data_IF_404951345751
#
_entry.id   IF_404951345751
#
_cell.length_a   1.000
_cell.length_b   1.000
_cell.length_c   1.000
_cell.angle_alpha   90.00
_cell.angle_beta   90.00
_cell.angle_gamma   90.00
#
_symmetry.space_group_name_H-M   'P 1'
#
loop_
_entity.id
_entity.type
_entity.pdbx_description
1 polymer ?
#
# COMPACT_ATOMS: atom_id res chain seq x y z
N UNK A 1 1.48 7.62 -8.41
CA UNK A 1 0.46 8.35 -8.29
C UNK A 1 -0.31 7.83 -6.56
N UNK A 2 -0.68 8.83 -5.83
CA UNK A 2 -1.11 8.68 -4.45
C UNK A 2 -2.75 7.86 -4.93
N UNK A 3 -2.85 7.07 -4.18
CA UNK A 3 -4.33 6.99 -3.69
C UNK A 3 -5.60 7.46 -4.16
N UNK A 4 -5.48 8.66 -3.16
CA UNK A 4 -6.26 9.93 -3.44
C UNK A 4 -6.48 10.78 -4.72
N UNK A 5 -5.45 10.64 -5.47
CA UNK A 5 -6.04 11.47 -6.88
C UNK A 5 -6.38 10.13 -7.60
N UNK A 6 -5.71 9.05 -7.76
CA UNK A 6 -6.42 8.26 -8.83
C UNK A 6 -7.92 8.05 -7.96
N UNK A 7 -8.26 8.47 -6.99
CA UNK A 7 -10.00 7.86 -6.55
C UNK A 7 -10.67 8.90 -6.40
N UNK A 8 -10.37 9.90 -6.41
CA UNK A 8 -10.64 11.33 -6.80
C UNK A 8 -11.16 11.60 -8.39
N UNK A 9 -10.52 10.76 -9.09
CA UNK A 9 -10.35 10.65 -10.04
C UNK A 9 -11.20 10.12 -11.28
N UNK A 10 -11.42 8.85 -10.35
CA UNK A 10 -12.01 7.41 -11.46
C UNK A 10 -13.51 7.61 -10.88
N UNK A 11 -14.30 6.93 -12.18
CA UNK A 11 -15.61 6.85 -11.72
C UNK A 11 -15.94 5.71 -10.60
N UNK A 12 -16.93 6.23 -9.56
CA UNK A 12 -17.07 5.29 -8.73
C UNK A 12 -17.36 3.84 -9.38
N UNK A 13 -18.34 3.64 -10.41
CA UNK A 13 -18.50 2.27 -10.72
C UNK A 13 -17.14 1.52 -11.17
N UNK A 14 -15.83 2.47 -11.20
CA UNK A 14 -14.06 1.37 -11.92
C UNK A 14 -13.32 1.88 -10.85
N UNK A 15 -13.48 2.48 -9.65
CA UNK A 15 -12.92 2.82 -8.94
C UNK A 15 -11.74 1.88 -8.30
N UNK A 16 -12.16 1.23 -7.55
CA UNK A 16 -11.72 0.07 -7.45
C UNK A 16 -10.46 -0.52 -8.71
N UNK A 17 -11.18 -1.01 -9.57
CA UNK A 17 -10.46 -1.07 -10.94
C UNK A 17 -9.17 -0.25 -10.96
N UNK A 18 -9.21 0.79 -10.89
CA UNK A 18 -8.47 2.27 -11.19
C UNK A 18 -7.33 1.86 -10.03
N UNK A 19 -7.48 1.89 -8.77
CA UNK A 19 -6.98 1.56 -7.80
C UNK A 19 -5.88 0.33 -7.70
N UNK A 20 -6.34 -0.29 -7.70
CA UNK A 20 -5.31 -1.97 -7.96
C UNK A 20 -5.08 -1.76 -9.08
N UNK A 21 -5.15 -1.40 -10.19
CA UNK A 21 -4.12 -0.79 -11.64
C UNK A 21 -2.62 -0.35 -11.19
N UNK A 22 -3.49 0.79 -10.61
CA UNK A 22 -1.69 1.45 -9.86
C UNK A 22 -1.21 0.92 -8.66
N UNK A 23 -1.95 -0.26 -7.64
CA UNK A 23 -1.05 -0.73 -7.05
C UNK A 23 -0.12 -2.14 -7.36
N UNK A 24 -1.25 -2.68 -8.95
CA UNK A 24 0.02 -3.18 -9.69
C UNK A 24 1.31 -3.54 -9.60
N UNK A 25 1.11 -2.37 -10.10
CA UNK A 25 2.84 -1.53 -10.45
C UNK A 25 3.88 -1.78 -9.20
N UNK A 26 3.61 -2.28 -7.94
CA UNK A 26 4.11 -2.42 -6.96
C UNK A 26 4.68 -3.96 -7.39
N UNK A 27 4.00 -5.12 -8.22
CA UNK A 27 4.70 -5.71 -9.04
C UNK A 27 5.49 -6.31 -9.82
N UNK A 28 4.85 -4.83 -10.82
CA UNK A 28 6.08 -4.49 -11.84
C UNK A 28 7.48 -4.23 -11.09
N UNK A 29 7.02 -3.32 -9.91
CA UNK A 29 8.48 -2.38 -9.75
C UNK A 29 9.63 -4.25 -9.27
N UNK A 30 8.58 -5.34 -8.60
CA UNK A 30 9.62 -6.17 -8.50
C UNK A 30 10.05 -6.99 -8.81
N UNK A 31 9.39 -7.18 -10.11
CA UNK A 31 9.70 -7.97 -11.35
C UNK A 31 10.73 -7.11 -12.23
N UNK A 32 10.46 -6.34 -12.47
CA UNK A 32 11.82 -4.76 -12.97
C UNK A 32 13.08 -5.12 -12.04
N UNK A 33 13.11 -5.19 -10.56
CA UNK A 33 13.93 -4.96 -9.98
C UNK A 33 15.04 -6.35 -10.33
N UNK A 34 14.50 -7.77 -10.06
CA UNK A 34 14.53 -9.03 -10.07
C UNK A 34 15.37 -9.48 -11.68
N UNK A 35 14.56 -8.85 -12.45
CA UNK A 35 15.04 -8.92 -13.85
C UNK A 35 16.49 -8.07 -13.79
N UNK A 36 17.03 -6.69 -13.23
CA UNK A 36 18.00 -6.03 -13.19
C UNK A 36 18.89 -6.35 -12.10
N UNK A 37 18.37 -7.01 -11.68
CA UNK A 37 19.39 -8.17 -10.22
C UNK A 37 20.20 -9.07 -11.30
N UNK A 38 19.27 -10.18 -12.03
CA UNK A 38 19.88 -10.91 -12.69
C UNK A 38 20.75 -10.37 -14.12
N UNK A 39 20.88 -9.39 -14.47
CA UNK A 39 21.54 -9.25 -15.62
C UNK A 39 22.74 -8.32 -15.12
N UNK A 40 22.25 -8.23 -14.38
CA UNK A 40 23.49 -7.45 -13.85
C UNK A 40 25.11 -8.57 -13.02
N UNK A 41 24.13 -9.25 -12.08
CA UNK A 41 24.75 -10.44 -11.32
C UNK A 41 25.36 -11.61 -12.66
N UNK A 42 24.82 -11.67 -13.80
CA UNK A 42 25.00 -12.53 -15.23
C UNK A 42 26.36 -11.95 -15.28
N UNK A 43 26.30 -10.39 -15.58
CA UNK A 43 27.04 -9.59 -16.84
C UNK A 43 28.63 -9.46 -15.80
N UNK A 44 28.41 -10.01 -14.76
CA UNK A 44 30.14 -9.50 -13.56
C UNK A 44 30.07 -11.13 -12.79
N UNK A 45 29.64 -12.24 -14.03
CA UNK A 45 29.82 -13.61 -13.38
C UNK A 45 31.49 -13.47 -13.08
N UNK A 46 31.91 -13.80 -14.62
CA UNK A 46 33.43 -13.73 -14.73
C UNK A 46 34.35 -12.96 -13.75
N UNK A 47 34.19 -11.85 -13.37
CA UNK A 47 34.51 -10.93 -12.91
C UNK A 47 34.33 -11.11 -11.21
N UNK A 48 33.42 -11.94 -11.04
CA UNK A 48 33.16 -12.03 -9.62
C UNK A 48 34.01 -13.66 -9.27
N UNK A 49 33.85 -14.54 -10.20
CA UNK A 49 34.43 -15.89 -10.03
C UNK A 49 36.00 -16.09 -10.36
N UNK A 50 36.55 -15.18 -10.93
CA UNK A 50 38.13 -15.06 -11.73
C UNK A 50 39.03 -14.74 -10.59
N UNK A 51 38.73 -13.67 -9.61
CA UNK A 51 39.92 -12.55 -9.08
C UNK A 51 39.99 -12.95 -7.35
N UNK A 52 39.02 -13.94 -6.50
CA UNK A 52 39.22 -13.67 -5.08
C UNK A 52 38.74 -12.71 -4.80
N UNK A 53 38.80 -11.32 -5.38
CA UNK A 53 38.45 -10.21 -4.83
C UNK A 53 37.34 -9.99 -4.94
N UNK A 54 36.73 -10.04 -2.92
CA UNK A 54 35.07 -9.82 -3.15
C UNK A 54 35.25 -8.22 -3.57
N UNK A 55 35.52 -7.44 -3.89
CA UNK A 55 35.81 -6.18 -4.46
C UNK A 55 34.53 -5.87 -5.52
N UNK A 56 34.17 -6.84 -6.47
CA UNK A 56 33.57 -6.66 -7.40
C UNK A 56 31.70 -6.97 -7.15
N UNK A 57 31.55 -7.33 -6.09
CA UNK A 57 30.06 -7.30 -5.63
C UNK A 57 30.02 -5.96 -4.95
N UNK A 58 30.77 -5.10 -4.55
CA UNK A 58 30.34 -3.98 -4.56
C UNK A 58 30.26 -3.29 -5.24
N UNK A 59 30.22 -3.13 -7.24
CA UNK A 59 30.02 -2.54 -7.80
C UNK A 59 28.34 -2.99 -8.40
N UNK A 60 28.62 -4.76 -8.21
CA UNK A 60 26.64 -4.51 -8.12
C UNK A 60 25.58 -3.53 -7.71
N UNK A 61 25.81 -4.34 -6.32
CA UNK A 61 24.61 -3.73 -5.38
C UNK A 61 24.51 -2.13 -5.72
N UNK A 62 25.44 -1.26 -6.28
CA UNK A 62 25.34 0.10 -6.79
C UNK A 62 24.88 0.22 -8.11
N UNK A 63 25.08 -0.77 -8.82
CA UNK A 63 24.99 -0.67 -10.09
C UNK A 63 23.10 -0.97 -10.38
N UNK A 64 22.92 -1.75 -9.33
CA UNK A 64 21.36 -2.20 -9.18
C UNK A 64 20.48 -1.17 -8.70
N UNK A 65 21.42 -0.18 -7.73
CA UNK A 65 20.33 0.75 -6.99
C UNK A 65 20.53 2.27 -7.85
N UNK A 66 21.71 2.31 -8.76
CA UNK A 66 21.86 3.58 -9.71
C UNK A 66 20.70 3.15 -11.19
N UNK A 67 20.22 2.03 -11.45
CA UNK A 67 19.13 1.61 -12.50
C UNK A 67 17.75 1.92 -11.75
N UNK A 68 17.49 2.41 -10.72
CA UNK A 68 16.32 3.04 -9.91
C UNK A 68 15.96 4.52 -10.35
N UNK A 69 17.59 5.41 -10.23
CA UNK A 69 17.11 6.49 -10.43
C UNK A 69 16.62 7.22 -11.68
N UNK A 70 17.23 6.20 -12.36
CA UNK A 70 16.48 6.40 -14.13
C UNK A 70 14.80 6.72 -14.20
N UNK A 71 13.90 5.57 -13.77
CA UNK A 71 12.77 5.71 -13.80
C UNK A 71 12.31 6.73 -12.27
N UNK A 72 12.66 7.22 -11.65
CA UNK A 72 12.76 8.70 -10.50
C UNK A 72 12.99 9.65 -11.29
N UNK A 73 13.72 9.91 -11.75
CA UNK A 73 13.83 11.37 -12.81
C UNK A 73 13.58 11.29 -13.71
N UNK A 74 12.71 10.33 -14.30
CA UNK A 74 11.61 10.73 -15.44
C UNK A 74 10.45 10.84 -15.24
N UNK A 75 9.97 10.55 -13.82
CA UNK A 75 9.07 10.54 -13.01
C UNK A 75 8.54 11.92 -12.68
N UNK A 76 10.07 12.48 -11.82
CA UNK A 76 9.94 13.99 -11.63
C UNK A 76 9.33 14.69 -12.43
N UNK A 77 10.32 15.00 -13.40
CA UNK A 77 9.83 15.81 -14.64
C UNK A 77 8.33 15.41 -14.93
N UNK A 78 7.45 14.53 -15.08
CA UNK A 78 6.11 14.56 -15.38
C UNK A 78 5.37 15.05 -14.37
N UNK A 79 6.09 15.19 -12.57
CA UNK A 79 4.98 15.01 -12.11
C UNK A 79 5.05 17.07 -12.20
N UNK A 80 6.35 17.66 -12.09
CA UNK A 80 6.12 19.31 -12.56
C UNK A 80 4.91 19.64 -13.25
N UNK A 81 4.45 18.37 -14.37
CA UNK A 81 3.25 19.03 -15.23
C UNK A 81 2.21 18.56 -15.19
N UNK A 82 1.87 17.84 -14.31
CA UNK A 82 0.51 17.15 -13.55
C UNK A 82 -0.50 18.35 -13.21
N UNK A 83 -1.55 18.61 -13.66
CA UNK A 83 -2.49 19.49 -13.38
C UNK A 83 -3.16 18.64 -11.56
N UNK A 84 -4.29 19.63 -10.89
CA UNK A 84 -4.73 18.87 -9.37
C UNK A 84 -6.49 18.05 -10.15
N UNK A 85 -6.78 17.25 -8.96
CA UNK A 85 -8.01 16.49 -9.14
C UNK A 85 -9.26 17.61 -9.25
N UNK A 86 -10.03 17.38 -10.27
CA UNK A 86 -11.38 18.61 -10.12
C UNK A 86 -12.06 18.70 -8.75
N UNK A 87 -12.19 17.13 -8.39
CA UNK A 87 -12.67 17.19 -6.96
C UNK A 87 -12.21 17.40 -5.71
N UNK A 88 -10.77 17.79 -5.66
CA UNK A 88 -9.99 18.91 -4.55
C UNK A 88 -10.22 19.92 -4.85
N UNK A 89 -10.29 20.16 -5.89
CA UNK A 89 -9.98 22.06 -6.21
C UNK A 89 -11.51 22.27 -5.79
N UNK A 90 -12.95 21.44 -6.16
CA UNK A 90 -14.03 21.83 -5.48
C UNK A 90 -13.86 21.81 -4.26
N UNK A 91 -13.46 20.80 -3.27
CA UNK A 91 -13.67 21.06 -1.94
C UNK A 91 -12.55 22.20 -0.97
N UNK A 92 -11.34 22.56 -2.28
CA UNK A 92 -10.75 23.82 -1.97
C UNK A 92 -11.64 25.20 -2.06
N UNK A 93 -12.60 25.06 -3.08
CA UNK A 93 -13.22 26.40 -3.29
C UNK A 93 -14.16 26.57 -2.43
N UNK A 94 -15.03 25.36 -1.80
CA UNK A 94 -15.96 25.40 -0.65
C UNK A 94 -15.54 26.04 0.73
N UNK A 95 -14.24 25.54 0.70
CA UNK A 95 -13.52 25.79 1.99
C UNK A 95 -12.75 27.29 2.02
N UNK A 96 -12.43 27.71 0.46
CA UNK A 96 -12.50 29.40 0.48
C UNK A 96 -13.88 30.32 0.82
N UNK A 97 -15.27 29.52 0.14
CA UNK A 97 -16.35 29.74 0.25
C UNK A 97 -16.84 30.33 1.74
N UNK A 98 -16.42 29.08 2.45
CA UNK A 98 -17.28 28.81 3.99
C UNK A 98 -16.17 29.54 4.41
N UNK A 99 -14.73 29.97 3.96
CA UNK A 99 -13.45 30.95 5.02
C UNK A 99 -13.97 32.59 4.80
N UNK A 100 -14.91 32.67 3.59
CA UNK A 100 -15.54 34.05 3.33
C UNK A 100 -16.76 34.54 3.85
N UNK A 101 -17.50 33.33 3.89
CA UNK A 101 -19.06 33.59 5.04
C UNK A 101 -18.98 33.67 6.32
N UNK A 102 -18.08 32.70 6.89
CA UNK A 102 -16.81 32.97 8.27
C UNK A 102 -16.58 34.46 8.77
N UNK A 103 -15.70 34.51 7.99
CA UNK A 103 -15.16 36.46 7.85
C UNK A 103 -16.12 37.32 7.81
N UNK A 104 -17.55 37.08 7.41
CA UNK A 104 -18.95 38.25 7.05
C UNK A 104 -19.88 37.98 7.79
N UNK A 105 -19.41 38.22 9.46
CA UNK A 105 -20.39 38.42 10.22
C UNK A 105 -20.88 40.06 10.15
N UNK A 106 -21.80 40.05 8.81
CA UNK A 106 -22.39 41.38 8.80
C UNK A 106 -23.64 41.10 7.56
N UNK A 107 -24.79 41.40 8.10
CA UNK A 107 -25.76 41.56 6.77
C UNK A 107 -25.69 41.98 5.96
N UNK A 108 -24.95 42.59 5.15
CA UNK A 108 -25.10 43.71 3.73
C UNK A 108 -24.07 43.19 2.93
N UNK A 109 -23.70 42.02 2.70
CA UNK A 109 -22.76 41.74 1.49
C UNK A 109 -23.34 40.47 0.81
N UNK A 110 -24.30 39.84 0.61
CA UNK A 110 -24.71 39.07 0.26
C UNK A 110 -25.38 39.32 -1.31
N UNK A 111 -25.72 40.29 -1.47
CA UNK A 111 -25.76 40.98 -2.77
C UNK A 111 -24.28 40.82 -4.05
N UNK A 112 -23.22 41.69 -2.98
CA UNK A 112 -22.19 41.76 -3.84
C UNK A 112 -21.39 40.90 -4.10
N UNK A 113 -21.58 39.31 -3.01
CA UNK A 113 -20.61 38.49 -3.79
C UNK A 113 -21.26 37.48 -4.92
N UNK A 114 -22.84 37.70 -4.83
CA UNK A 114 -23.25 36.73 -5.72
C UNK A 114 -23.36 37.61 -7.26
N UNK A 115 -23.37 39.48 -7.49
CA UNK A 115 -22.86 39.89 -8.40
C UNK A 115 -21.43 39.26 -8.89
N UNK A 116 -20.39 39.44 -7.50
CA UNK A 116 -18.83 39.41 -8.22
C UNK A 116 -18.63 37.78 -8.88
N UNK A 117 -19.23 36.74 -8.38
CA UNK A 117 -19.42 35.51 -9.14
C UNK A 117 -20.14 34.87 -10.47
N UNK A 118 -21.00 36.34 -10.97
CA UNK A 118 -21.57 36.40 -11.87
C UNK A 118 -20.38 36.84 -13.03
N UNK A 119 -19.28 37.85 -12.86
CA UNK A 119 -18.38 38.40 -13.85
C UNK A 119 -17.10 37.93 -13.72
N UNK A 120 -16.80 37.02 -14.86
CA UNK A 120 -15.62 37.03 -15.52
C UNK A 120 -14.53 38.17 -15.64
N UNK A 121 -14.05 38.82 -14.87
CA UNK A 121 -12.54 39.28 -15.31
C UNK A 121 -11.84 39.31 -14.06
N UNK A 122 -10.78 39.44 -13.99
CA UNK A 122 -9.77 39.37 -13.28
C UNK A 122 -9.12 40.90 -12.89
N UNK A 123 -8.82 40.98 -11.28
CA UNK A 123 -8.76 42.06 -10.54
C UNK A 123 -7.15 41.83 -9.80
N UNK A 124 -6.37 42.73 -9.85
CA UNK A 124 -5.21 42.26 -9.62
C UNK A 124 -4.96 42.80 -7.91
N UNK A 125 -5.83 42.02 -6.72
CA UNK A 125 -6.33 43.03 -5.52
C UNK A 125 -5.69 42.10 -5.00
N UNK A 126 -5.82 40.67 -4.60
CA UNK A 126 -5.80 39.25 -3.98
C UNK A 126 -4.21 38.96 -3.11
N UNK A 127 -3.11 40.07 -2.78
CA UNK A 127 -1.72 40.11 -2.61
C UNK A 127 -2.27 39.99 -1.21
N UNK A 128 -3.16 40.48 -0.17
CA UNK A 128 -3.31 41.05 1.36
C UNK A 128 -3.67 40.10 2.47
N UNK A 129 -3.89 38.63 2.23
CA UNK A 129 -5.00 37.39 2.49
C UNK A 129 -4.31 36.37 3.22
N UNK A 130 -2.65 36.69 2.99
CA UNK A 130 -2.02 35.02 3.16
C UNK A 130 -1.44 34.52 4.33
N UNK A 131 -2.23 35.07 5.64
CA UNK A 131 -1.82 35.22 6.90
C UNK A 131 -2.76 35.48 7.73
N UNK A 132 -3.63 34.33 8.09
CA UNK A 132 -4.02 33.28 9.21
C UNK A 132 -5.38 33.24 9.02
N UNK A 133 -5.72 31.91 8.65
CA UNK A 133 -6.47 30.70 9.15
C UNK A 133 -5.85 29.07 9.11
N UNK A 134 -5.78 28.61 10.54
CA UNK A 134 -5.04 27.45 10.78
C UNK A 134 -6.30 26.99 11.18
N UNK A 135 -7.74 27.27 11.23
CA UNK A 135 -8.84 26.41 11.25
C UNK A 135 -9.23 25.88 9.95
N UNK A 136 -9.78 24.66 9.86
CA UNK A 136 -10.47 24.44 8.68
C UNK A 136 -10.02 22.95 8.19
N UNK A 137 -9.12 22.27 8.92
CA UNK A 137 -9.03 20.45 8.02
C UNK A 137 -8.94 19.68 9.52
N UNK A 138 -8.29 19.82 10.66
CA UNK A 138 -7.60 19.31 11.92
C UNK A 138 -9.00 19.42 12.79
N UNK A 139 -9.67 20.49 12.70
CA UNK A 139 -11.22 20.65 13.22
C UNK A 139 -11.98 19.63 12.72
N UNK A 140 -12.11 19.24 11.36
CA UNK A 140 -13.15 18.89 10.65
C UNK A 140 -12.59 17.39 10.77
N UNK A 141 -11.47 17.19 11.02
CA UNK A 141 -11.17 15.71 11.38
C UNK A 141 -11.45 15.25 12.56
N UNK A 142 -11.24 15.95 13.78
CA UNK A 142 -11.54 15.83 14.48
C UNK A 142 -12.99 15.64 14.85
N UNK A 143 -13.96 16.47 14.82
CA UNK A 143 -14.95 16.90 14.36
C UNK A 143 -15.54 15.23 13.55
N UNK A 144 -15.16 14.95 13.00
CA UNK A 144 -15.15 13.37 11.96
C UNK A 144 -15.17 12.33 13.02
N UNK A 145 -14.14 12.49 12.78
CA UNK A 145 -13.73 10.92 13.98
C UNK A 145 -13.74 10.90 15.56
N UNK A 146 -14.70 12.07 15.95
CA UNK A 146 -15.37 12.09 17.58
C UNK A 146 -16.58 11.14 17.10
N UNK A 147 -17.22 10.72 15.90
CA UNK A 147 -18.28 9.87 16.00
C UNK A 147 -17.88 8.40 15.51
N UNK A 148 -17.95 7.27 17.00
CA UNK A 148 -18.04 6.13 16.97
C UNK A 148 -17.58 5.25 15.97
N UNK A 149 -18.70 5.07 14.92
CA UNK A 149 -18.21 4.80 13.63
C UNK A 149 -17.59 5.25 12.84
N UNK A 150 -17.11 6.33 12.84
CA UNK A 150 -16.05 6.93 11.74
C UNK A 150 -14.81 6.00 12.49
N UNK A 151 -14.39 6.28 13.73
CA UNK A 151 -13.39 6.08 14.48
C UNK A 151 -13.04 4.56 14.31
N UNK A 152 -14.24 3.62 14.57
CA UNK A 152 -14.30 1.93 13.96
C UNK A 152 -13.98 1.80 13.18
N UNK A 153 -14.09 2.79 11.84
CA UNK A 153 -13.66 2.47 10.30
C UNK A 153 -11.97 2.80 10.15
N UNK A 154 -10.97 3.88 10.61
CA UNK A 154 -10.37 4.42 11.13
C UNK A 154 -9.57 3.23 11.98
N UNK A 155 -9.85 2.79 13.13
CA UNK A 155 -9.27 1.76 13.64
C UNK A 155 -8.76 0.41 12.93
N UNK A 156 -9.87 0.03 12.70
CA UNK A 156 -9.79 -1.44 11.36
C UNK A 156 -9.20 -0.78 9.87
N UNK A 157 -9.13 0.06 9.50
CA UNK A 157 -8.28 0.61 8.66
C UNK A 157 -6.62 0.28 8.94
N UNK A 158 -6.18 1.10 10.11
CA UNK A 158 -5.32 1.24 10.40
C UNK A 158 -4.78 -0.64 10.94
N UNK A 159 -5.22 -0.89 11.85
CA UNK A 159 -4.93 -2.33 12.09
C UNK A 159 -4.75 -3.40 11.25
N UNK A 160 -5.81 -3.41 10.60
CA UNK A 160 -5.43 -4.75 9.02
C UNK A 160 -4.42 -4.21 8.21
N UNK A 161 -4.03 -2.84 7.95
CA UNK A 161 -2.91 -2.58 7.23
C UNK A 161 -1.32 -3.18 8.51
N UNK A 162 -1.47 -2.88 9.34
CA UNK A 162 -0.66 -3.08 10.39
C UNK A 162 -0.48 -4.63 10.32
N UNK A 163 -1.20 -5.22 10.75
CA UNK A 163 -1.34 -6.74 11.00
C UNK A 163 -0.72 -7.24 9.17
N UNK A 164 -1.38 -7.24 8.57
CA UNK A 164 -0.65 -7.63 6.98
C UNK A 164 0.39 -6.85 6.94
N UNK A 165 1.37 -5.56 6.79
CA UNK A 165 2.60 -5.24 7.03
C UNK A 165 3.74 -5.88 7.32
N UNK A 166 3.18 -6.38 9.01
CA UNK A 166 3.89 -7.10 9.53
C UNK A 166 4.11 -8.46 9.19
N UNK A 167 3.04 -9.30 8.41
CA UNK A 167 3.17 -10.42 7.91
C UNK A 167 3.84 -10.40 6.89
N UNK A 168 3.77 -9.61 5.89
CA UNK A 168 3.81 -9.32 4.30
C UNK A 168 5.08 -9.13 4.36
N UNK A 169 5.80 -8.17 5.12
CA UNK A 169 7.11 -7.55 5.25
C UNK A 169 8.13 -8.28 5.38
N UNK A 170 7.39 -9.23 7.15
CA UNK A 170 8.33 -10.06 7.89
C UNK A 170 8.95 -11.03 6.44
N UNK A 171 8.12 -11.79 5.99
CA UNK A 171 8.34 -12.72 5.50
C UNK A 171 9.15 -12.33 3.62
N UNK A 172 8.15 -11.61 3.10
CA UNK A 172 9.23 -10.49 1.89
C UNK A 172 10.95 -9.99 2.12
N UNK A 173 10.89 -9.84 3.37
CA UNK A 173 12.17 -8.84 3.43
C UNK A 173 13.07 -9.92 3.56
N UNK A 174 12.61 -11.19 4.72
CA UNK A 174 13.93 -12.00 5.45
C UNK A 174 13.35 -13.35 4.31
N UNK A 175 12.90 -13.19 3.12
CA UNK A 175 12.70 -14.54 1.90
C UNK A 175 14.12 -14.85 1.64
N UNK A 176 15.17 -14.62 1.31
CA UNK A 176 16.47 -15.27 1.23
C UNK A 176 16.95 -15.81 2.46
N UNK A 177 16.60 -15.23 3.72
CA UNK A 177 17.00 -16.33 5.02
C UNK A 177 15.64 -17.25 4.98
N UNK A 178 14.64 -17.59 4.86
CA UNK A 178 13.80 -18.72 4.60
C UNK A 178 14.18 -19.79 3.74
N UNK A 179 14.46 -18.81 2.93
CA UNK A 179 14.85 -20.19 1.44
C UNK A 179 16.33 -20.37 1.60
N UNK A 180 17.40 -20.05 2.46
CA UNK A 180 18.90 -20.50 3.01
C UNK A 180 18.23 -21.13 4.00
N UNK A 181 17.41 -21.38 5.04
CA UNK A 181 17.23 -22.06 6.38
C UNK A 181 16.54 -23.31 5.59
N UNK A 182 16.25 -23.40 5.02
CA UNK A 182 15.91 -25.00 4.02
C UNK A 182 16.54 -25.39 3.02
N UNK A 183 17.52 -25.11 3.12
CA UNK A 183 18.95 -25.53 2.43
C UNK A 183 18.85 -25.83 0.70
N UNK A 184 18.26 -24.66 0.22
CA UNK A 184 18.60 -24.04 -0.94
C UNK A 184 19.59 -23.15 -1.43
N UNK A 185 20.00 -22.80 -0.68
CA UNK A 185 21.50 -22.41 -0.14
C UNK A 185 22.44 -23.16 0.19
N UNK A 186 22.84 -24.59 -0.50
CA UNK A 186 23.69 -25.10 -1.00
C UNK A 186 25.13 -25.08 -2.00
N UNK A 187 24.89 -23.95 -2.50
CA UNK A 187 25.84 -23.56 -3.08
C UNK A 187 27.68 -22.71 -2.45
N UNK A 188 28.59 -23.65 -3.05
CA UNK A 188 29.68 -23.38 -2.08
C UNK A 188 30.09 -21.24 -2.63
N UNK A 189 29.61 -20.96 -3.53
CA UNK A 189 30.05 -19.89 -4.33
C UNK A 189 29.02 -19.09 -4.17
N UNK A 190 29.75 -18.05 -3.44
CA UNK A 190 28.68 -16.59 -3.23
C UNK A 190 27.72 -16.15 -4.24
N UNK A 191 28.66 -15.68 -5.08
CA UNK A 191 27.83 -15.95 -6.79
C UNK A 191 26.90 -16.47 -6.45
N UNK A 192 26.63 -17.82 -6.95
CA UNK A 192 25.67 -18.98 -7.62
C UNK A 192 24.58 -18.37 -6.49
N UNK A 193 24.82 -18.57 -5.10
CA UNK A 193 23.98 -18.22 -3.90
C UNK A 193 22.64 -17.14 -4.43
N UNK A 194 23.58 -15.81 -4.69
CA UNK A 194 22.94 -14.71 -5.15
C UNK A 194 22.27 -14.93 -6.47
N UNK A 195 22.38 -15.78 -7.39
CA UNK A 195 21.85 -15.85 -8.42
C UNK A 195 21.16 -16.59 -8.08
N UNK A 196 21.19 -17.87 -7.85
CA UNK A 196 19.88 -18.89 -7.28
C UNK A 196 18.49 -18.26 -6.81
N UNK A 197 18.80 -17.43 -5.08
CA UNK A 197 18.10 -16.51 -4.53
C UNK A 197 17.24 -15.47 -5.39
N UNK A 198 18.22 -14.57 -6.25
CA UNK A 198 17.41 -14.21 -7.40
C UNK A 198 15.91 -14.67 -8.23
N UNK A 199 16.73 -15.73 -8.91
CA UNK A 199 15.92 -17.13 -9.79
C UNK A 199 14.49 -17.47 -8.93
N UNK A 200 14.77 -18.09 -7.63
CA UNK A 200 13.64 -18.59 -6.99
C UNK A 200 12.35 -16.76 -6.69
N UNK A 201 13.17 -15.80 -6.61
CA UNK A 201 12.19 -14.27 -6.07
C UNK A 201 11.53 -14.27 -7.40
N UNK A 202 12.60 -13.97 -8.58
CA UNK A 202 11.56 -14.02 -10.05
C UNK A 202 10.27 -14.71 -9.71
N UNK A 203 10.70 -16.26 -10.01
CA UNK A 203 9.53 -17.34 -10.20
C UNK A 203 8.65 -17.03 -8.67
N UNK A 204 8.53 -16.93 -8.07
CA UNK A 204 8.15 -16.19 -7.18
C UNK A 204 6.57 -15.09 -7.52
N UNK A 205 7.34 -13.90 -7.85
CA UNK A 205 7.28 -12.68 -8.60
C UNK A 205 6.34 -13.30 -9.92
N UNK A 206 6.58 -13.87 -10.80
CA UNK A 206 5.55 -14.12 -11.94
C UNK A 206 4.77 -15.14 -11.80
N UNK A 207 4.48 -15.96 -11.19
CA UNK A 207 4.02 -17.02 -10.49
C UNK A 207 2.83 -16.56 -9.11
N UNK A 208 3.25 -15.82 -8.93
CA UNK A 208 2.04 -15.75 -7.52
C UNK A 208 2.02 -14.03 -7.64
N UNK A 209 3.01 -13.43 -7.38
CA UNK A 209 2.78 -11.89 -7.15
C UNK A 209 1.79 -11.05 -8.40
N UNK A 210 2.77 -11.13 -9.01
CA UNK A 210 2.01 -10.28 -10.12
C UNK A 210 0.62 -10.86 -10.29
N UNK A 211 0.43 -12.72 -10.87
CA UNK A 211 -1.27 -12.64 -11.26
C UNK A 211 -2.18 -12.31 -10.02
N UNK A 212 -1.53 -12.63 -8.65
CA UNK A 212 -2.26 -12.04 -7.48
C UNK A 212 -2.87 -10.80 -7.73
N UNK A 213 -2.32 -9.38 -8.00
CA UNK A 213 -2.37 -8.23 -8.33
C UNK A 213 -3.58 -8.50 -9.41
N UNK A 214 -3.21 -9.03 -10.64
CA UNK A 214 -4.36 -9.26 -11.86
C UNK A 214 -5.72 -9.77 -10.99
N UNK A 215 -5.86 -11.10 -10.76
CA UNK A 215 -6.73 -11.32 -10.07
C UNK A 215 -7.53 -10.14 -8.90
N UNK A 216 -6.95 -9.78 -7.90
CA UNK A 216 -7.86 -9.05 -7.68
C UNK A 216 -7.88 -7.81 -8.30
N UNK A 217 -7.61 -6.81 -9.49
CA UNK A 217 -8.05 -6.02 -10.19
C UNK A 217 -9.43 -6.21 -10.99
N UNK A 218 -9.58 -7.74 -11.63
CA UNK A 218 -10.53 -8.39 -12.49
C UNK A 218 -11.76 -8.81 -11.12
N UNK A 219 -11.36 -9.17 -9.75
CA UNK A 219 -12.39 -9.36 -9.35
C UNK A 219 -12.96 -8.48 -8.05
N UNK A 220 -12.13 -7.15 -7.85
CA UNK A 220 -12.37 -6.61 -7.10
C UNK A 220 -14.01 -6.11 -7.04
N UNK A 221 -14.36 -5.60 -8.41
CA UNK A 221 -15.70 -4.83 -8.50
C UNK A 221 -16.61 -5.77 -8.69
N UNK A 222 -16.68 -7.44 -8.73
CA UNK A 222 -17.57 -8.38 -9.06
C UNK A 222 -17.78 -8.87 -7.12
N UNK A 223 -16.80 -9.35 -6.89
CA UNK A 223 -16.90 -10.22 -5.24
C UNK A 223 -17.12 -8.75 -4.71
N UNK A 224 -16.96 -7.98 -4.81
CA UNK A 224 -16.14 -6.96 -3.27
C UNK A 224 -15.14 -6.77 -2.82
N UNK A 225 -14.49 -5.57 -1.88
CA UNK A 225 -13.39 -5.79 -1.22
C UNK A 225 -13.21 -6.11 0.11
N UNK A 226 -14.76 -6.45 0.76
CA UNK A 226 -14.52 -6.90 2.06
C UNK A 226 -14.70 -8.70 2.14
N UNK A 227 -15.16 -9.39 0.86
CA UNK A 227 -15.15 -10.88 0.84
C UNK A 227 -13.56 -10.77 0.44
N UNK A 228 -12.87 -10.30 -0.18
CA UNK A 228 -11.53 -10.39 -0.49
C UNK A 228 -10.47 -10.52 0.52
N UNK A 229 -10.66 -9.33 1.32
CA UNK A 229 -10.07 -8.75 2.54
C UNK A 229 -10.14 -9.75 3.61
N UNK A 230 -11.05 -10.43 3.87
CA UNK A 230 -11.60 -11.44 4.76
C UNK A 230 -10.62 -12.93 3.95
N UNK A 231 -10.63 -13.41 3.16
CA UNK A 231 -10.89 -14.67 2.46
C UNK A 231 -9.22 -14.34 2.35
N UNK A 232 -8.63 -13.13 2.12
CA UNK A 232 -7.22 -13.21 1.57
C UNK A 232 -6.44 -13.49 2.92
N UNK A 233 -6.74 -12.71 4.35
CA UNK A 233 -5.98 -12.87 5.54
C UNK A 233 -6.56 -13.84 5.76
N UNK A 234 -7.43 -15.20 5.89
CA UNK A 234 -8.02 -16.68 6.45
C UNK A 234 -6.90 -17.47 5.52
N UNK A 235 -7.01 -17.02 4.38
CA UNK A 235 -5.97 -18.08 3.64
C UNK A 235 -4.74 -18.53 3.69
N UNK A 236 -4.29 -16.58 3.40
CA UNK A 236 -2.71 -16.84 4.24
C UNK A 236 -2.78 -17.28 5.44
N UNK A 237 -3.26 -16.77 6.49
CA UNK A 237 -3.19 -17.62 7.54
C UNK A 237 -3.04 -18.82 7.62
N UNK A 238 -4.08 -19.63 7.33
CA UNK A 238 -3.68 -20.68 7.09
C UNK A 238 -2.45 -21.76 5.82
N UNK A 239 -2.30 -20.87 5.13
CA UNK A 239 -1.10 -21.14 4.69
C UNK A 239 0.26 -20.93 5.55
N UNK A 240 0.29 -19.79 6.02
CA UNK A 240 1.60 -19.45 7.42
C UNK A 240 1.22 -21.22 8.21
N UNK A 241 0.01 -21.15 8.46
CA UNK A 241 -0.16 -22.20 10.03
C UNK A 241 0.39 -23.29 9.03
N UNK A 242 0.42 -23.99 7.39
CA UNK A 242 0.85 -25.07 6.98
C UNK A 242 2.16 -25.62 7.06
N UNK A 243 2.85 -24.18 6.50
CA UNK A 243 4.17 -24.21 6.83
C UNK A 243 4.74 -23.76 7.90
N UNK A 244 4.40 -23.49 9.16
CA UNK A 244 4.60 -23.44 10.05
C UNK A 244 4.62 -24.56 11.03
N UNK A 245 3.44 -25.79 10.53
CA UNK A 245 3.72 -26.95 10.93
C UNK A 245 4.27 -27.91 10.56
N UNK A 246 4.14 -27.73 8.97
CA UNK A 246 4.95 -29.04 8.38
C UNK A 246 6.66 -28.23 8.22
N UNK A 247 7.16 -27.43 8.77
CA UNK A 247 8.23 -26.60 8.53
C UNK A 247 9.30 -27.80 8.22
N UNK A 248 9.45 -28.80 9.11
CA UNK A 248 10.60 -29.58 8.95
C UNK A 248 10.73 -30.72 7.78
N UNK A 249 9.16 -30.84 8.08
CA UNK A 249 9.21 -31.19 6.40
C UNK A 249 9.60 -30.81 5.03
N UNK A 250 9.07 -29.82 4.91
CA UNK A 250 8.88 -28.95 3.87
C UNK A 250 10.67 -27.90 3.83
N UNK A 251 11.23 -28.38 4.76
CA UNK A 251 13.00 -28.10 4.90
C UNK A 251 13.47 -29.07 4.08
N UNK A 252 13.42 -29.81 3.85
CA UNK A 252 13.74 -31.28 3.09
C UNK A 252 13.58 -31.64 1.52
N UNK A 253 12.44 -30.94 1.44
CA UNK A 253 11.20 -30.59 -0.23
C UNK A 253 11.63 -29.53 -0.80
N UNK A 254 12.82 -28.85 -1.57
CA UNK A 254 12.26 -27.03 -1.66
C UNK A 254 11.69 -27.09 -2.54
N UNK A 255 11.17 -28.19 -3.68
CA UNK A 255 10.34 -27.53 -4.83
C UNK A 255 8.54 -27.53 -3.94
N UNK A 256 8.79 -28.60 -2.95
CA UNK A 256 7.21 -27.98 -2.12
C UNK A 256 6.95 -26.82 -1.37
N UNK A 257 8.51 -26.27 -1.20
CA UNK A 257 8.19 -25.42 -0.66
C UNK A 257 8.32 -23.75 -1.17
N UNK A 258 8.91 -23.69 -2.30
CA UNK A 258 8.69 -23.08 -3.24
C UNK A 258 7.18 -22.93 -3.78
N UNK A 259 6.12 -23.68 -3.93
CA UNK A 259 4.71 -23.70 -4.71
C UNK A 259 4.05 -23.24 -3.16
N UNK A 260 4.39 -23.82 -2.29
CA UNK A 260 3.57 -23.23 -0.70
C UNK A 260 3.94 -21.67 -0.81
N UNK A 261 4.69 -21.00 -1.23
CA UNK A 261 5.69 -19.34 -0.99
C UNK A 261 4.89 -19.03 -2.47
N UNK A 262 4.54 -19.46 -3.71
CA UNK A 262 4.12 -18.98 -4.21
C UNK A 262 2.78 -18.49 -4.28
N UNK A 263 1.94 -19.74 -3.78
CA UNK A 263 0.64 -20.16 -3.24
C UNK A 263 0.36 -18.34 -2.36
N UNK A 264 1.29 -18.43 -0.95
CA UNK A 264 1.24 -17.62 -0.17
C UNK A 264 1.12 -16.52 -0.97
N UNK A 265 2.44 -15.87 -1.39
CA UNK A 265 2.05 -14.66 -2.15
C UNK A 265 1.42 -13.88 -3.44
N UNK A 266 0.76 -15.10 -3.79
CA UNK A 266 -0.73 -15.00 -4.85
C UNK A 266 -1.72 -14.59 -3.69
N UNK A 267 -1.91 -15.42 -2.72
CA UNK A 267 -2.92 -15.19 -1.75
C UNK A 267 -3.06 -13.51 -1.15
N UNK A 268 -1.81 -13.42 -0.48
CA UNK A 268 -1.44 -12.22 -0.08
C UNK A 268 -1.81 -10.88 -0.98
N UNK A 269 -1.70 -10.87 -1.80
CA UNK A 269 -2.24 -9.95 -3.31
C UNK A 269 -2.92 -10.24 -3.67
N UNK A 270 -3.69 -11.16 -3.76
CA UNK A 270 -5.50 -11.61 -4.32
C UNK A 270 -6.20 -11.77 -2.60
N UNK A 271 -6.19 -10.36 -2.51
CA UNK A 271 -6.60 -10.76 -0.68
C UNK A 271 -5.93 -9.25 -0.22
N UNK A 272 -5.50 -9.42 1.35
CA UNK A 272 -5.71 -8.24 2.00
C UNK A 272 -4.86 -6.77 1.20
N UNK A 273 -3.64 -7.49 1.11
CA UNK A 273 -2.55 -6.69 0.37
C UNK A 273 -3.14 -5.58 -0.34
N UNK A 274 -3.91 -5.83 -1.64
CA UNK A 274 -4.33 -4.61 -2.55
C UNK A 274 -5.86 -3.87 -2.08
N UNK A 275 -6.04 -5.11 -0.99
CA UNK A 275 -7.89 -4.37 -0.22
C UNK A 275 -7.36 -3.01 1.01
N UNK A 276 -6.42 -3.70 1.93
CA UNK A 276 -5.77 -2.82 2.70
C UNK A 276 -5.30 -1.32 2.22
N UNK A 277 -4.89 -1.25 0.96
CA UNK A 277 -4.56 -0.22 0.26
C UNK A 277 -6.09 0.31 -0.52
N UNK A 278 -6.71 -0.01 -1.25
CA UNK A 278 -8.06 0.43 -1.44
C UNK A 278 -9.10 1.12 -0.37
N UNK A 279 -9.11 0.13 0.73
CA UNK A 279 -10.04 0.45 1.67
C UNK A 279 -10.14 1.94 2.56
N UNK A 280 -8.96 2.15 2.99
CA UNK A 280 -8.61 4.12 3.23
C UNK A 280 -9.26 4.67 1.94
N UNK A 281 -8.81 4.75 0.74
CA UNK A 281 -9.02 5.18 -0.20
C UNK A 281 -10.60 5.37 -0.46
N UNK A 282 -11.57 4.42 -0.42
CA UNK A 282 -12.58 4.79 -0.66
C UNK A 282 -13.56 4.36 0.35
N UNK A 283 -13.60 4.22 2.15
CA UNK A 283 -14.12 4.56 2.98
C UNK A 283 -14.08 6.17 3.57
N UNK A 284 -13.57 6.73 3.31
CA UNK A 284 -13.24 8.35 4.07
C UNK A 284 -13.75 9.52 2.87
N UNK A 285 -14.24 10.43 3.21
CA UNK A 285 -14.76 11.25 2.32
C UNK A 285 -13.80 12.36 2.46
N UNK A 286 -13.81 12.71 0.87
CA UNK A 286 -12.60 13.67 0.47
C UNK A 286 -11.76 14.60 0.86
N UNK A 287 -12.76 15.61 2.17
CA UNK A 287 -12.78 16.57 2.84
C UNK A 287 -11.21 15.56 4.29
N UNK A 288 -11.39 14.78 4.61
CA UNK A 288 -10.66 13.76 5.60
C UNK A 288 -9.50 12.73 5.14
N UNK A 289 -9.77 12.47 3.74
CA UNK A 289 -9.40 11.27 3.39
C UNK A 289 -7.99 11.16 3.03
N UNK A 290 -7.57 12.31 2.77
CA UNK A 290 -5.68 12.34 3.01
C UNK A 290 -5.23 11.47 4.68
N UNK A 291 -5.51 12.89 5.50
CA UNK A 291 -5.30 12.73 6.66
C UNK A 291 -5.37 10.64 6.80
N UNK A 292 -6.77 10.40 7.03
CA UNK A 292 -6.77 9.15 7.58
C UNK A 292 -6.44 8.05 6.63
N UNK A 293 -5.91 8.57 5.47
CA UNK A 293 -5.55 7.45 4.65
C UNK A 293 -3.89 7.44 4.89
N UNK A 294 -3.21 8.26 5.03
CA UNK A 294 -1.93 8.45 5.97
C UNK A 294 -1.56 8.48 7.11
N UNK A 295 -2.58 7.93 8.07
CA UNK A 295 -2.61 7.44 9.59
C UNK A 295 -2.44 6.19 9.04
N UNK A 296 -3.47 5.23 8.06
CA UNK A 296 -3.30 4.24 7.61
C UNK A 296 -2.20 3.55 6.95
N UNK A 297 -1.80 4.69 6.34
CA UNK A 297 -0.52 3.89 5.48
C UNK A 297 0.90 4.12 6.51
N UNK A 298 0.99 5.04 7.56
CA UNK A 298 2.12 5.11 8.55
C UNK A 298 1.79 3.89 9.54
N UNK A 299 0.83 3.39 9.88
CA UNK A 299 0.58 2.40 10.76
C UNK A 299 1.33 1.03 10.03
N UNK A 300 0.74 0.65 8.85
CA UNK A 300 1.53 0.07 8.00
C UNK A 300 3.26 -0.30 8.15
N UNK A 301 3.29 1.04 8.02
CA UNK A 301 5.01 0.74 7.85
C UNK A 301 5.41 0.86 8.85
N UNK A 302 4.93 1.04 10.17
CA UNK A 302 5.24 0.85 11.24
C UNK A 302 5.46 -0.59 11.63
N UNK A 303 4.33 -1.70 11.15
CA UNK A 303 4.51 -3.00 10.79
C UNK A 303 5.26 -3.47 10.23
N UNK A 304 5.41 -2.91 9.04
CA UNK A 304 7.03 -3.61 8.23
C UNK A 304 8.08 -3.02 9.09
N UNK A 305 8.40 -2.56 9.72
CA UNK A 305 9.42 -1.90 10.36
C UNK A 305 9.89 -2.75 11.59
N UNK A 306 8.75 -3.44 12.43
CA UNK A 306 8.55 -3.96 13.25
C UNK A 306 9.43 -5.45 12.91
N UNK A 307 8.57 -6.08 11.74
CA UNK A 307 8.76 -7.05 11.08
C UNK A 307 9.97 -7.61 10.81
N UNK A 308 10.47 -6.13 9.98
CA UNK A 308 12.34 -6.19 9.45
C UNK A 308 13.17 -5.97 10.16
N UNK A 309 13.02 -5.32 11.52
CA UNK A 309 13.67 -5.24 12.45
C UNK A 309 14.04 -6.85 13.68
N UNK A 310 12.52 -7.30 14.01
CA UNK A 310 12.72 -8.14 14.68
C UNK A 310 12.70 -9.52 14.20
N UNK A 311 11.99 -9.96 13.17
CA UNK A 311 12.02 -11.47 12.46
C UNK A 311 13.26 -11.82 12.61
N UNK A 312 14.74 -11.48 12.14
CA UNK A 312 16.07 -12.05 12.28
C UNK A 312 16.18 -12.83 14.45
N UNK A 313 16.09 -11.71 14.56
CA UNK A 313 16.28 -11.60 16.40
C UNK A 313 15.40 -13.09 16.79
N UNK A 314 13.56 -12.46 16.63
CA UNK A 314 12.93 -13.57 16.75
C UNK A 314 12.79 -15.35 16.59
N UNK A 315 13.70 -14.79 15.21
CA UNK A 315 14.22 -16.37 14.45
C UNK A 315 15.16 -17.30 15.40
N UNK A 316 16.04 -16.44 15.49
CA UNK A 316 16.98 -16.87 16.65
C UNK A 316 16.43 -17.35 17.65
N UNK A 317 15.75 -16.56 18.51
CA UNK A 317 15.36 -17.00 19.99
C UNK A 317 14.46 -18.49 19.87
N UNK A 318 13.21 -18.24 19.00
CA UNK A 318 11.64 -19.04 18.70
C UNK A 318 12.11 -20.10 17.71
N UNK A 319 13.00 -19.78 16.81
CA UNK A 319 12.79 -20.50 15.19
C UNK A 319 12.20 -19.97 14.44
N UNK A 320 12.17 -20.04 12.98
CA UNK A 320 11.60 -19.20 11.70
C UNK A 320 10.14 -20.33 12.11
N UNK A 321 10.01 -21.19 12.57
CA UNK A 321 8.74 -22.03 13.16
C UNK A 321 7.80 -21.18 13.78
N UNK A 322 8.39 -20.31 15.12
CA UNK A 322 7.53 -19.88 15.77
C UNK A 322 7.25 -18.20 15.50
N UNK A 323 8.03 -18.01 14.22
CA UNK A 323 7.87 -16.57 13.75
C UNK A 323 6.35 -16.87 12.81
N UNK A 324 6.81 -18.15 12.43
CA UNK A 324 5.81 -18.23 11.29
C UNK A 324 4.41 -18.28 11.98
N UNK A 325 4.12 -18.85 13.10
CA UNK A 325 2.93 -19.08 13.92
C UNK A 325 2.58 -17.89 13.64
N UNK A 326 3.17 -16.86 15.28
CA UNK A 326 3.16 -15.89 14.93
C UNK A 326 2.08 -15.13 13.90
N UNK A 327 2.92 -14.91 12.52
CA UNK A 327 2.20 -13.95 11.19
C UNK A 327 1.37 -15.17 11.00
N UNK A 328 0.76 -16.29 10.91
CA UNK A 328 -0.32 -16.93 10.64
C UNK A 328 -1.59 -16.41 12.25
N UNK A 329 -0.91 -15.83 13.44
CA UNK A 329 -1.65 -15.55 13.98
C UNK A 329 -2.12 -14.09 14.21
N UNK A 330 -1.28 -13.05 13.25
CA UNK A 330 -2.14 -11.98 13.09
C UNK A 330 -2.56 -12.03 11.86
N UNK A 331 -3.19 -12.59 10.77
CA UNK A 331 -3.38 -13.10 9.70
C UNK A 331 -4.32 -13.48 9.79
N UNK A 332 -5.11 -14.32 10.98
CA UNK A 332 -6.38 -14.32 11.59
C UNK A 332 -6.55 -13.07 12.32
N UNK A 333 -5.84 -12.69 12.94
CA UNK A 333 -6.66 -11.56 13.77
C UNK A 333 -6.91 -10.51 12.77
N UNK A 334 -6.40 -10.24 11.47
CA UNK A 334 -6.54 -9.13 10.48
C UNK A 334 -8.08 -9.68 9.91
N UNK A 335 -8.35 -10.85 9.91
CA UNK A 335 -9.90 -11.26 9.39
C UNK A 335 -10.57 -11.11 10.22
N UNK A 336 -10.31 -11.07 11.08
CA UNK A 336 -11.44 -10.95 12.18
C UNK A 336 -11.83 -9.48 12.65
N UNK A 337 -10.93 -8.34 11.95
CA UNK A 337 -10.70 -6.91 12.39
C UNK A 337 -11.11 -6.38 10.84
N UNK A 338 -10.79 -7.22 9.95
CA UNK A 338 -11.51 -7.03 8.41
C UNK A 338 -13.17 -7.20 8.82
N UNK A 339 -13.89 -7.63 9.60
CA UNK A 339 -15.36 -8.05 9.92
C UNK A 339 -16.19 -6.78 10.14
N UNK A 340 -15.21 -5.41 10.42
CA UNK A 340 -15.43 -4.32 11.52
C UNK A 340 -15.46 -3.24 9.85
N UNK A 341 -15.27 -3.62 9.16
CA UNK A 341 -15.43 -2.85 7.77
C UNK A 341 -16.51 -3.28 6.94
N UNK A 342 -17.49 -1.95 6.48
CA UNK A 342 -18.64 -2.24 5.97
C UNK A 342 -17.98 -2.50 3.88
N UNK A 343 -18.27 -2.99 3.34
CA UNK A 343 -18.72 -3.30 1.91
C UNK A 343 -18.55 -1.66 0.99
N UNK A 344 -17.31 -1.42 -0.03
CA UNK A 344 -16.98 -0.14 -0.26
C UNK A 344 -17.53 -0.19 -1.99
N UNK A 345 -17.84 -1.17 -2.55
CA UNK A 345 -18.46 -1.66 -3.99
C UNK A 345 -19.25 -0.85 -4.23
N UNK A 346 -19.52 -0.26 -5.56
CA UNK A 346 -20.41 0.93 -5.45
C UNK A 346 -20.38 2.24 -4.67
N UNK A 347 -20.31 1.97 -3.46
CA UNK A 347 -20.12 3.45 -2.40
C UNK A 347 -19.55 4.45 -2.67
N UNK A 348 -20.33 5.84 -2.37
CA UNK A 348 -19.41 6.95 -2.61
C UNK A 348 -19.57 7.07 -1.15
N UNK A 349 -18.44 7.92 -0.62
CA UNK A 349 -17.74 8.35 0.42
C UNK A 349 -18.54 9.26 0.77
N UNK A 350 -18.65 10.56 -0.11
CA UNK A 350 -19.10 12.08 -0.56
C UNK A 350 -20.78 12.37 -0.27
N UNK A 351 -21.16 11.51 -0.95
CA UNK A 351 -22.97 11.00 -0.64
C UNK A 351 -23.10 10.78 0.59
N UNK A 352 -22.35 10.01 1.38
CA UNK A 352 -22.51 9.48 2.69
C UNK A 352 -22.27 10.20 3.54
N UNK A 353 -21.42 11.14 3.40
CA UNK A 353 -20.74 11.99 4.62
C UNK A 353 -22.16 13.03 4.19
N UNK A 354 -22.35 13.59 3.07
CA UNK A 354 -23.65 14.92 2.52
C UNK A 354 -24.62 14.36 3.45
N UNK A 355 -25.24 13.17 3.24
CA UNK A 355 -26.14 12.70 3.59
C UNK A 355 -26.16 12.93 5.55
N UNK A 356 -25.55 12.25 5.99
CA UNK A 356 -25.22 12.40 7.23
C UNK A 356 -25.08 13.67 7.91
N UNK A 357 -24.52 14.74 7.05
CA UNK A 357 -24.49 16.18 7.50
C UNK A 357 -26.08 16.81 7.29
N UNK A 358 -26.81 16.32 6.08
CA UNK A 358 -27.99 16.77 6.47
C UNK A 358 -28.75 16.21 7.08
N UNK A 359 -29.01 14.84 7.98
CA UNK A 359 -29.58 14.56 9.19
C UNK A 359 -29.55 15.60 10.20
N UNK A 360 -28.13 15.78 10.16
CA UNK A 360 -27.95 16.49 11.81
C UNK A 360 -28.30 17.83 11.37
N UNK A 361 -28.54 18.75 10.59
CA UNK A 361 -29.37 19.95 10.69
C UNK A 361 -30.90 19.86 10.69
#
# INVERSE_FOLDING_TARGET
MSASVVSDRANINRRGLLLTFTFAMQGWGNLAGAIVCMVVLSAFKESIQGHGEIGHFNAVWRLILGVILVPALATLYQRLRLPESDRMTEVLKERKLKKAFEGVQGTHIMADILDQIGNKEASPGVQQSFQKSKLSALSEFQEYFSKWKHMKHLFATTACWFLLDLSFYGIALNQSMVIADIGYDRAVEPWQNAFDNTKANLIITVAGFLPGYYFTMFFIEYIGRKPIQIGGFLIEGLLLAVVAGDFKSLSTKPAGFLVCFILLQFFFNFGANTTTFVYPAEIFPTRVRGFASGISAACGKIGAVIAALSFGELSEVIGTNGVLWILAGTSFLGAVISLLLPETKGWDADEADAFEQAQQL
#
